data_IF_089520835370
#
_entry.id   IF_089520835370
#
_cell.length_a   1.000
_cell.length_b   1.000
_cell.length_c   1.000
_cell.angle_alpha   90.00
_cell.angle_beta   90.00
_cell.angle_gamma   90.00
#
_symmetry.space_group_name_H-M   'P 1'
#
loop_
_entity.id
_entity.type
_entity.pdbx_description
1 polymer ?
#
# COMPACT_ATOMS: atom_id res chain seq x y z
N UNK A 1 14.98 21.44 -7.70
CA UNK A 1 14.02 21.55 -8.31
C UNK A 1 14.28 19.97 -8.92
N UNK A 2 13.27 19.39 -8.69
CA UNK A 2 12.75 17.91 -8.86
C UNK A 2 12.02 18.29 -10.32
N UNK A 3 13.38 17.90 -11.20
CA UNK A 3 12.79 17.73 -12.97
C UNK A 3 12.33 16.79 -14.02
N UNK A 4 11.38 16.41 -14.45
CA UNK A 4 11.27 15.33 -15.20
C UNK A 4 12.32 15.08 -16.15
N UNK A 5 13.38 14.23 -15.88
CA UNK A 5 14.69 13.83 -16.57
C UNK A 5 14.22 13.14 -17.37
N UNK A 6 14.45 12.82 -18.65
CA UNK A 6 14.26 11.77 -19.44
C UNK A 6 15.16 10.52 -18.98
N UNK A 7 14.92 9.08 -18.74
CA UNK A 7 15.57 8.47 -18.15
C UNK A 7 15.65 7.27 -19.62
N UNK A 8 16.99 6.35 -19.32
CA UNK A 8 17.07 5.82 -20.36
C UNK A 8 16.18 4.84 -20.71
N UNK A 9 16.35 4.18 -20.03
CA UNK A 9 15.13 2.56 -19.90
C UNK A 9 14.17 2.50 -18.92
N UNK A 10 12.82 2.39 -18.88
CA UNK A 10 11.56 2.31 -18.28
C UNK A 10 11.01 1.10 -18.36
N UNK A 11 10.80 0.09 -17.44
CA UNK A 11 10.49 -0.88 -17.26
C UNK A 11 8.82 -0.78 -16.58
N UNK A 12 7.27 -1.65 -16.96
CA UNK A 12 6.20 -0.87 -16.52
C UNK A 12 5.99 -2.69 -16.65
N UNK A 13 5.54 -3.00 -15.11
CA UNK A 13 5.35 -4.37 -14.61
C UNK A 13 4.32 -4.48 -14.03
N UNK A 14 2.58 -5.62 -14.68
CA UNK A 14 1.93 -5.81 -14.32
C UNK A 14 1.60 -6.74 -13.71
N UNK A 15 0.97 -6.76 -12.50
CA UNK A 15 0.72 -8.47 -11.54
C UNK A 15 -0.78 -8.76 -12.10
N UNK A 16 -0.50 -9.94 -12.26
CA UNK A 16 -1.81 -10.80 -12.37
C UNK A 16 -2.93 -11.19 -10.87
N UNK A 17 -2.09 -11.38 -10.03
CA UNK A 17 -1.95 -12.02 -8.76
C UNK A 17 -2.71 -11.04 -8.23
N UNK A 18 -4.03 -11.41 -7.63
CA UNK A 18 -5.05 -10.36 -6.84
C UNK A 18 -4.65 -10.49 -5.06
N UNK A 19 -3.72 -11.71 -4.55
CA UNK A 19 -3.05 -11.90 -3.56
C UNK A 19 -2.51 -10.38 -3.04
N UNK A 20 -2.88 -10.05 -1.76
CA UNK A 20 -1.75 -8.66 -0.94
C UNK A 20 -0.24 -9.23 -0.89
N UNK A 21 -0.48 -10.57 -0.40
CA UNK A 21 0.65 -11.25 0.12
C UNK A 21 1.91 -11.67 -0.97
N UNK A 22 1.09 -12.32 -2.34
CA UNK A 22 2.41 -12.55 -3.18
C UNK A 22 2.68 -11.41 -4.02
N UNK A 23 1.71 -10.33 -4.58
CA UNK A 23 2.11 -8.85 -4.46
C UNK A 23 3.49 -8.02 -4.05
N UNK A 24 2.98 -7.96 -2.18
CA UNK A 24 4.17 -7.46 -1.44
C UNK A 24 5.44 -8.24 -1.44
N UNK A 25 5.42 -9.14 -1.98
CA UNK A 25 6.79 -10.30 -1.70
C UNK A 25 6.94 -10.25 -3.53
N UNK A 26 6.66 -9.94 -4.05
CA UNK A 26 7.13 -9.56 -5.06
C UNK A 26 8.01 -8.15 -5.40
N UNK A 27 7.00 -6.72 -4.67
CA UNK A 27 7.07 -5.58 -4.56
C UNK A 27 8.73 -6.14 -3.98
N UNK A 28 8.59 -6.44 -2.14
CA UNK A 28 10.52 -6.43 -1.97
C UNK A 28 11.00 -7.32 -2.65
N UNK A 29 11.03 -8.65 -3.63
CA UNK A 29 11.86 -9.04 -4.00
C UNK A 29 12.27 -8.22 -5.22
N UNK A 30 11.65 -7.89 -6.38
CA UNK A 30 12.22 -6.37 -7.31
C UNK A 30 12.90 -5.59 -6.30
N UNK A 31 12.83 -5.03 -5.46
CA UNK A 31 13.39 -4.14 -4.71
C UNK A 31 14.89 -3.85 -4.17
N UNK A 32 14.72 -5.27 -3.59
CA UNK A 32 16.10 -6.16 -3.13
C UNK A 32 17.20 -6.36 -4.35
N UNK A 33 16.58 -6.99 -5.28
CA UNK A 33 17.33 -7.45 -6.45
C UNK A 33 17.35 -6.94 -7.91
N UNK A 34 16.50 -5.74 -8.17
CA UNK A 34 16.22 -5.11 -9.47
C UNK A 34 17.56 -4.27 -9.27
N UNK A 35 18.35 -3.88 -10.43
CA UNK A 35 19.39 -3.03 -10.75
C UNK A 35 18.76 -1.60 -11.18
N UNK A 36 18.35 -0.69 -10.63
CA UNK A 36 17.92 0.50 -11.42
C UNK A 36 18.49 1.30 -12.22
N UNK A 37 19.98 1.30 -11.06
CA UNK A 37 21.24 2.28 -12.22
C UNK A 37 21.33 1.54 -13.84
N UNK A 38 21.72 0.28 -13.79
CA UNK A 38 21.37 -0.62 -15.30
C UNK A 38 20.76 -1.45 -15.75
N UNK A 39 19.21 -1.12 -15.14
CA UNK A 39 18.51 -1.80 -15.90
C UNK A 39 17.02 -1.31 -15.77
N UNK A 40 17.33 0.22 -15.51
CA UNK A 40 16.03 1.55 -16.01
C UNK A 40 15.22 1.68 -14.95
N UNK A 41 14.62 2.38 -14.12
CA UNK A 41 13.21 2.56 -13.42
C UNK A 41 12.30 1.11 -13.87
N UNK A 42 11.33 1.19 -12.14
CA UNK A 42 10.56 -0.02 -12.39
C UNK A 42 8.85 1.07 -12.00
N UNK A 43 7.73 0.69 -13.09
CA UNK A 43 6.62 1.19 -12.42
C UNK A 43 5.74 -0.38 -12.20
N UNK A 44 5.32 -0.42 -11.19
CA UNK A 44 4.46 -1.94 -10.98
C UNK A 44 3.32 -1.33 -10.46
N UNK A 45 2.30 -2.03 -11.01
CA UNK A 45 0.95 -1.66 -10.84
C UNK A 45 0.08 -3.12 -10.57
N UNK A 46 -0.49 -3.29 -9.83
CA UNK A 46 -1.50 -4.07 -9.11
C UNK A 46 -2.47 -4.03 -8.18
N UNK A 47 -3.66 -4.92 -8.35
CA UNK A 47 -4.77 -4.59 -7.68
C UNK A 47 -4.61 -5.95 -6.82
N UNK A 48 -5.77 -6.02 -5.53
CA UNK A 48 -5.76 -6.86 -4.58
C UNK A 48 -7.15 -7.22 -4.36
N UNK A 49 -7.50 -8.67 -3.59
CA UNK A 49 -8.96 -9.17 -3.17
C UNK A 49 -8.88 -8.36 -1.88
N UNK A 50 -9.72 -8.07 -1.66
CA UNK A 50 -10.14 -7.64 0.35
C UNK A 50 -8.82 -7.69 0.69
N UNK A 51 -8.17 -6.46 1.86
CA UNK A 51 -7.44 -6.46 2.25
C UNK A 51 -6.93 -5.18 2.71
N UNK A 52 -6.65 -5.16 4.58
CA UNK A 52 -6.19 -4.54 4.91
C UNK A 52 -4.65 -4.12 5.34
N UNK A 53 -4.11 -3.03 4.70
CA UNK A 53 -2.17 -3.19 4.86
C UNK A 53 -2.07 -2.22 5.53
N UNK A 54 -1.66 -2.86 7.29
CA UNK A 54 -0.63 -1.52 7.96
C UNK A 54 0.52 -1.49 7.43
N UNK A 55 0.34 -0.24 7.66
CA UNK A 55 2.49 0.10 7.56
C UNK A 55 3.27 -0.61 8.52
N UNK A 56 4.64 -0.57 8.34
CA UNK A 56 5.72 -1.42 9.27
C UNK A 56 5.55 -1.22 10.83
N UNK A 57 5.16 0.20 11.54
CA UNK A 57 5.14 0.79 12.97
C UNK A 57 4.15 0.84 13.20
N UNK A 58 2.74 0.32 12.80
CA UNK A 58 1.84 0.26 13.29
C UNK A 58 0.86 -0.87 13.84
N UNK A 59 0.16 -0.74 14.68
CA UNK A 59 -0.39 -1.43 15.61
C UNK A 59 -1.87 -1.92 15.01
N UNK A 60 -1.70 -3.28 14.72
CA UNK A 60 -3.63 -4.09 13.59
C UNK A 60 -4.37 -3.76 14.85
N UNK A 61 -4.23 -3.91 16.12
CA UNK A 61 -5.08 -3.76 17.26
C UNK A 61 -6.11 -2.35 17.21
N UNK A 62 -4.91 -1.50 17.22
CA UNK A 62 -5.62 -0.17 16.82
C UNK A 62 -6.05 0.61 15.78
N UNK A 63 -5.71 -0.42 14.54
CA UNK A 63 -6.28 0.65 13.13
C UNK A 63 -7.12 -0.04 12.49
N UNK A 64 -7.03 -1.35 13.24
CA UNK A 64 -7.99 -2.65 11.84
C UNK A 64 -9.06 -3.11 12.97
N UNK A 65 -10.44 -3.31 12.21
CA UNK A 65 -11.50 -3.70 12.89
C UNK A 65 -11.00 -5.38 12.92
N UNK A 66 -10.13 -5.51 13.43
CA UNK A 66 -10.45 -7.03 13.13
C UNK A 66 -11.23 -8.52 13.14
N UNK A 67 -12.43 -8.10 14.13
CA UNK A 67 -13.31 -9.17 13.95
C UNK A 67 -13.91 -8.75 12.72
N UNK A 68 -14.54 -7.84 12.49
CA UNK A 68 -15.11 -7.50 10.93
C UNK A 68 -14.34 -8.40 9.70
N UNK A 69 -12.96 -7.70 9.57
CA UNK A 69 -12.01 -8.78 8.80
C UNK A 69 -12.48 -9.81 8.85
N UNK A 70 -12.25 -10.63 9.93
CA UNK A 70 -12.09 -11.68 9.91
C UNK A 70 -13.17 -12.41 9.14
N UNK A 71 -14.81 -11.80 10.13
CA UNK A 71 -16.52 -12.41 9.70
C UNK A 71 -16.59 -12.08 8.17
N UNK A 72 -15.58 -10.93 7.26
CA UNK A 72 -15.93 -10.99 5.64
C UNK A 72 -14.96 -11.32 5.07
N UNK A 73 -13.58 -12.56 5.54
CA UNK A 73 -12.40 -12.93 4.62
C UNK A 73 -11.81 -11.30 4.14
N UNK A 74 -11.68 -10.51 4.64
CA UNK A 74 -10.28 -9.30 4.76
C UNK A 74 -9.68 -9.90 5.35
N UNK A 75 -8.40 -10.36 4.31
CA UNK A 75 -7.00 -9.95 4.68
C UNK A 75 -6.31 -9.19 5.20
N UNK A 76 -5.56 -9.25 6.53
CA UNK A 76 -4.55 -8.10 7.20
C UNK A 76 -2.94 -8.56 6.89
N UNK A 77 -2.77 -7.35 5.87
CA UNK A 77 -0.91 -7.75 5.41
C UNK A 77 -0.07 -6.54 6.17
N UNK A 78 0.79 -6.44 6.75
CA UNK A 78 1.97 -5.59 6.76
C UNK A 78 2.97 -5.51 5.98
N UNK A 79 2.88 -4.11 5.44
CA UNK A 79 3.76 -4.00 4.68
C UNK A 79 5.21 -3.21 5.06
N UNK A 80 6.44 -3.60 4.05
CA UNK A 80 7.62 -3.20 4.51
C UNK A 80 7.99 -1.64 4.43
N UNK A 81 7.32 -0.94 4.26
CA UNK A 81 7.29 0.48 3.97
C UNK A 81 5.88 1.74 5.03
N UNK A 82 6.57 2.48 5.68
CA UNK A 82 6.29 3.04 7.18
C UNK A 82 4.77 3.89 6.68
N UNK A 83 4.25 4.62 7.11
CA UNK A 83 2.65 5.50 7.02
C UNK A 83 1.80 4.57 7.26
N UNK A 84 -0.06 5.28 7.15
CA UNK A 84 -0.47 4.55 7.63
C UNK A 84 -1.30 3.36 7.15
N UNK A 85 -2.66 2.89 7.85
CA UNK A 85 -3.56 1.86 7.34
C UNK A 85 -4.28 2.28 5.96
N UNK A 86 -4.30 1.36 5.04
CA UNK A 86 -5.34 1.96 3.79
C UNK A 86 -6.13 0.26 3.81
N UNK A 87 -7.26 0.59 3.02
CA UNK A 87 -8.07 -0.74 2.68
C UNK A 87 -7.64 -0.53 1.15
N UNK A 88 -7.97 -1.78 0.48
CA UNK A 88 -7.58 -2.54 -0.85
C UNK A 88 -8.73 -2.86 -0.99
N UNK A 89 -9.36 -3.51 -2.34
CA UNK A 89 -10.18 -4.29 -3.44
C UNK A 89 -9.83 -3.91 -4.85
N UNK A 90 -10.75 -4.76 -5.53
CA UNK A 90 -10.83 -4.61 -6.83
C UNK A 90 -10.47 -2.98 -7.57
N UNK A 91 -11.40 -2.48 -6.97
CA UNK A 91 -11.30 -0.88 -7.56
C UNK A 91 -10.33 0.08 -7.05
N UNK A 92 -9.52 -0.57 -6.13
CA UNK A 92 -7.94 0.02 -5.97
C UNK A 92 -6.90 -0.34 -6.54
N UNK A 93 -6.34 0.56 -7.09
CA UNK A 93 -5.09 0.44 -8.00
C UNK A 93 -3.95 0.42 -6.99
N UNK A 94 -2.59 0.10 -7.20
CA UNK A 94 -1.29 0.28 -6.13
C UNK A 94 -0.49 0.06 -7.52
N UNK A 95 0.20 1.55 -7.52
CA UNK A 95 1.13 1.71 -7.97
C UNK A 95 2.76 1.90 -7.15
N UNK A 96 3.46 1.42 -7.44
CA UNK A 96 4.81 1.83 -7.27
C UNK A 96 5.94 1.84 -7.90
N UNK A 97 6.46 3.08 -7.78
CA UNK A 97 7.83 3.44 -8.53
C UNK A 97 9.25 3.40 -7.99
N UNK A 98 9.63 2.62 -8.32
CA UNK A 98 10.82 1.85 -8.11
C UNK A 98 11.85 3.02 -8.99
N UNK A 99 12.77 3.77 -7.93
CA UNK A 99 14.08 4.86 -8.40
C UNK A 99 15.26 4.52 -7.96
N UNK A 100 16.41 5.57 -8.30
CA UNK A 100 17.56 5.73 -7.62
C UNK A 100 17.30 6.33 -6.11
N UNK A 101 17.67 6.10 -5.19
CA UNK A 101 17.77 6.96 -4.00
C UNK A 101 17.81 8.53 -4.49
N UNK A 102 18.93 8.86 -5.34
CA UNK A 102 18.97 10.29 -5.48
C UNK A 102 17.74 10.85 -6.67
N UNK A 103 17.28 10.17 -7.21
CA UNK A 103 15.67 10.13 -8.04
C UNK A 103 14.62 10.27 -7.45
N UNK A 104 14.65 9.69 -6.17
CA UNK A 104 13.50 9.72 -5.48
C UNK A 104 12.82 10.67 -5.23
N UNK A 105 11.96 11.25 -5.29
CA UNK A 105 11.05 12.62 -5.20
C UNK A 105 9.50 12.34 -5.19
N UNK A 106 8.73 12.06 -4.19
CA UNK A 106 7.44 12.00 -4.39
C UNK A 106 6.42 12.86 -4.86
N UNK A 107 6.43 14.00 -4.26
CA UNK A 107 5.89 15.31 -5.12
C UNK A 107 6.13 15.26 -7.14
N UNK A 108 7.30 14.74 -7.34
CA UNK A 108 6.99 14.54 -8.74
C UNK A 108 6.32 13.49 -8.97
N UNK A 109 6.59 12.46 -8.40
CA UNK A 109 5.44 10.85 -8.92
C UNK A 109 4.11 11.20 -8.92
N UNK A 110 4.16 12.16 -7.64
CA UNK A 110 2.43 12.32 -7.43
C UNK A 110 2.00 13.51 -8.90
N UNK A 111 2.69 14.55 -9.10
CA UNK A 111 2.55 15.24 -10.25
C UNK A 111 2.43 14.23 -11.47
N UNK A 112 3.19 13.65 -11.68
CA UNK A 112 3.41 12.77 -13.01
C UNK A 112 1.60 11.85 -13.44
N UNK A 113 1.22 11.56 -11.95
CA UNK A 113 0.17 10.10 -11.93
C UNK A 113 -1.07 10.74 -12.28
N UNK A 114 -0.96 12.05 -11.73
CA UNK A 114 -1.95 13.48 -11.08
C UNK A 114 -2.28 13.90 -13.32
N UNK A 115 -1.24 14.22 -13.54
CA UNK A 115 -1.08 14.98 -14.84
C UNK A 115 -1.81 13.67 -15.87
N UNK A 116 -0.66 12.12 -15.81
CA UNK A 116 -1.37 11.58 -16.94
C UNK A 116 -3.47 11.52 -16.89
N UNK A 117 -3.74 10.79 -15.31
CA UNK A 117 -5.40 10.83 -14.86
C UNK A 117 -5.90 12.07 -15.51
N UNK A 118 -5.45 13.21 -15.24
CA UNK A 118 -6.20 14.72 -15.48
C UNK A 118 -6.11 14.66 -16.85
N UNK A 119 -5.23 14.00 -17.62
CA UNK A 119 -5.34 14.24 -19.26
C UNK A 119 -6.31 12.77 -19.66
N UNK A 120 -6.90 12.09 -18.93
CA UNK A 120 -7.55 10.71 -20.00
C UNK A 120 -8.85 11.10 -18.84
N UNK A 121 -9.41 11.41 -18.08
CA UNK A 121 -10.09 11.62 -16.98
C UNK A 121 -11.20 13.03 -17.16
N UNK A 122 -12.56 13.05 -16.69
CA UNK A 122 -13.00 14.32 -16.68
C UNK A 122 -12.76 14.67 -15.19
N UNK A 123 -12.65 13.66 -14.24
CA UNK A 123 -12.12 14.10 -12.73
C UNK A 123 -10.48 14.52 -12.60
N UNK A 124 -10.53 15.63 -11.68
CA UNK A 124 -9.77 16.63 -11.58
C UNK A 124 -8.96 16.00 -9.73
N UNK A 125 -8.04 15.88 -10.20
CA UNK A 125 -6.76 15.08 -8.72
C UNK A 125 -5.47 15.46 -8.98
N UNK A 126 -5.42 16.12 -7.54
CA UNK A 126 -4.61 17.09 -7.17
C UNK A 126 -3.48 16.42 -6.40
N UNK A 127 -2.11 16.43 -6.29
CA UNK A 127 -1.63 16.08 -5.03
C UNK A 127 -1.85 17.09 -3.85
N UNK A 128 -1.73 17.01 -2.29
CA UNK A 128 -1.53 17.52 -1.18
C UNK A 128 -0.61 17.94 -0.63
N UNK A 129 0.11 19.10 0.11
CA UNK A 129 0.87 19.32 1.01
C UNK A 129 1.44 17.98 2.13
N UNK A 130 0.62 16.83 1.93
CA UNK A 130 1.27 15.58 2.62
C UNK A 130 2.10 14.62 1.89
N UNK A 131 1.70 14.62 0.56
CA UNK A 131 1.75 13.83 -0.38
C UNK A 131 0.92 13.12 -0.38
N UNK A 132 -0.48 13.08 -0.73
CA UNK A 132 -1.55 12.28 -0.54
C UNK A 132 -1.88 12.79 -1.94
N UNK A 133 -3.28 12.04 -2.50
CA UNK A 133 -3.86 13.01 -4.02
C UNK A 133 -5.41 12.82 -3.14
N UNK A 134 -6.10 14.29 -3.57
CA UNK A 134 -7.11 14.44 -3.47
C UNK A 134 -8.25 14.50 -4.86
N UNK A 135 -9.60 14.24 -4.42
CA UNK A 135 -10.32 14.82 -5.63
C UNK A 135 -10.75 16.29 -5.74
N UNK A 136 -11.11 17.36 -7.00
CA UNK A 136 -11.39 18.32 -6.51
C UNK A 136 -12.91 18.23 -7.78
N UNK A 137 -13.84 19.27 -7.46
CA UNK A 137 -13.69 20.31 -5.75
C UNK A 137 -14.04 18.88 -4.47
N UNK A 138 -13.85 19.47 -3.39
CA UNK A 138 -14.41 18.83 -2.40
C UNK A 138 -13.28 17.98 -0.95
N UNK A 139 -12.03 18.43 -1.74
CA UNK A 139 -10.87 17.78 -1.21
C UNK A 139 -10.93 16.56 -0.47
N UNK A 140 -11.66 14.91 -1.22
CA UNK A 140 -11.76 14.07 -0.94
C UNK A 140 -10.88 13.28 -1.42
N UNK A 141 -9.90 12.86 -0.22
CA UNK A 141 -8.83 11.83 -0.43
C UNK A 141 -8.78 10.35 -1.12
N UNK A 142 -8.24 10.56 -2.44
CA UNK A 142 -8.58 9.44 -3.48
C UNK A 142 -7.23 8.54 -3.35
N UNK A 143 -6.35 8.70 -2.69
CA UNK A 143 -4.75 8.17 -2.71
C UNK A 143 -4.03 8.56 -1.40
N UNK A 144 -3.42 7.30 -1.42
CA UNK A 144 -2.52 7.72 -0.22
C UNK A 144 -0.94 6.96 -0.25
N UNK A 145 -0.05 7.72 0.56
CA UNK A 145 1.03 7.20 -0.42
C UNK A 145 2.28 6.66 0.93
N UNK A 146 3.14 5.79 0.53
CA UNK A 146 4.43 5.46 1.28
C UNK A 146 5.51 5.16 0.43
N UNK A 147 6.54 5.20 1.20
CA UNK A 147 7.75 5.24 0.42
C UNK A 147 9.38 4.12 1.12
N UNK A 148 9.95 4.07 1.15
CA UNK A 148 11.25 2.85 1.36
C UNK A 148 12.20 3.61 0.95
N UNK A 149 13.17 3.80 2.00
CA UNK A 149 14.61 4.28 1.72
C UNK A 149 15.42 3.04 1.88
N UNK A 150 16.85 2.49 0.94
CA UNK A 150 17.71 1.70 1.23
C UNK A 150 18.88 1.83 0.03
N UNK A 151 20.21 1.65 0.96
CA UNK A 151 21.07 2.05 0.11
C UNK A 151 21.15 1.84 -1.36
N UNK A 152 21.14 2.75 -2.30
CA UNK A 152 21.46 2.94 -3.05
C UNK A 152 20.08 3.02 -4.04
N UNK A 153 18.74 2.71 -4.00
CA UNK A 153 17.43 2.50 -4.19
C UNK A 153 16.15 3.06 -2.96
N UNK A 154 15.23 3.32 -3.55
CA UNK A 154 13.70 3.91 -3.39
C UNK A 154 12.48 3.20 -3.77
N UNK A 155 11.70 2.90 -3.39
CA UNK A 155 10.53 3.21 -4.03
C UNK A 155 9.33 3.89 -3.52
N UNK A 156 8.70 4.85 -4.11
CA UNK A 156 7.45 5.06 -3.93
C UNK A 156 6.10 4.68 -3.85
N UNK A 157 4.86 3.79 -3.36
CA UNK A 157 4.24 3.10 -3.66
C UNK A 157 2.92 4.64 -2.98
N UNK A 158 1.52 3.93 -3.95
CA UNK A 158 0.59 4.71 -3.69
C UNK A 158 -0.91 3.37 -3.97
N UNK A 159 -1.87 3.95 -3.32
CA UNK A 159 -3.16 3.63 -3.58
C UNK A 159 -3.80 4.84 -4.44
N UNK A 160 -4.68 4.35 -5.36
CA UNK A 160 -5.51 5.03 -6.28
C UNK A 160 -7.25 4.66 -6.08
N UNK A 161 -7.90 4.67 -5.30
CA UNK A 161 -9.47 4.88 -5.38
C UNK A 161 -10.17 5.06 -6.40
N UNK A 162 -10.11 3.93 -7.02
CA UNK A 162 -10.81 4.27 -8.59
C UNK A 162 -12.61 3.93 -8.50
N UNK A 163 -12.84 2.73 -8.03
CA UNK A 163 -14.25 2.32 -8.00
C UNK A 163 -14.29 0.91 -6.48
N UNK A 164 -13.15 2.05 -5.33
CA UNK A 164 -13.90 0.74 -4.46
C UNK A 164 -14.93 1.03 -3.53
N UNK A 165 -15.41 -0.04 -2.82
CA UNK A 165 -16.01 0.36 -1.79
C UNK A 165 -16.00 1.01 -0.54
N UNK A 166 -16.07 1.86 -0.72
CA UNK A 166 -15.95 3.14 0.80
C UNK A 166 -16.74 2.64 2.01
N UNK A 167 -17.93 1.69 2.36
CA UNK A 167 -18.33 1.38 3.48
C UNK A 167 -17.40 0.53 4.15
N UNK A 168 -17.35 -0.89 2.97
CA UNK A 168 -16.31 -1.63 3.45
C UNK A 168 -14.91 -1.24 4.12
N UNK A 169 -14.46 0.33 3.27
CA UNK A 169 -13.04 0.79 3.64
C UNK A 169 -13.80 1.05 5.36
N UNK A 170 -14.31 2.26 5.28
CA UNK A 170 -14.44 2.39 7.03
C UNK A 170 -14.58 1.69 7.86
N UNK A 171 -15.51 0.38 7.65
CA UNK A 171 -15.70 -0.57 8.47
C UNK A 171 -14.50 -1.17 8.89
N UNK A 172 -13.78 -1.38 7.83
CA UNK A 172 -12.49 -2.35 8.21
C UNK A 172 -11.64 -0.97 8.91
N UNK A 173 -11.72 -0.01 8.97
CA UNK A 173 -10.59 1.03 9.52
C UNK A 173 -11.13 1.28 11.13
N UNK A 174 -12.00 1.10 11.47
CA UNK A 174 -12.93 1.59 12.22
C UNK A 174 -12.70 -0.08 13.59
N UNK A 175 -11.30 -0.12 14.38
CA UNK A 175 -11.03 -0.66 15.18
C UNK A 175 -11.67 -0.77 16.34
N UNK A 176 -12.44 -1.39 17.08
CA UNK A 176 -13.24 -1.80 18.55
C UNK A 176 -12.58 -1.64 19.47
N UNK A 177 -11.40 -1.85 19.54
CA UNK A 177 -10.05 -1.84 20.80
C UNK A 177 -9.44 -0.04 20.60
N UNK A 178 -9.61 0.68 20.07
CA UNK A 178 -8.49 1.29 19.91
C UNK A 178 -8.47 2.53 20.98
N UNK A 179 -9.46 2.07 21.85
CA UNK A 179 -9.71 3.27 23.04
C UNK A 179 -9.18 2.33 24.29
N UNK A 180 -8.73 1.42 23.73
CA UNK A 180 -8.39 0.05 25.17
C UNK A 180 -7.04 0.00 25.13
N UNK A 181 -6.34 0.52 24.38
CA UNK A 181 -5.13 0.03 24.22
C UNK A 181 -3.82 1.69 23.67
N UNK A 182 -3.17 1.42 24.71
CA UNK A 182 -1.99 2.44 24.96
C UNK A 182 -1.14 2.40 24.29
N UNK A 183 -0.55 2.70 23.41
CA UNK A 183 0.89 2.21 22.48
C UNK A 183 0.98 3.68 21.79
N UNK A 184 2.65 3.52 21.71
CA UNK A 184 3.76 4.45 21.01
C UNK A 184 3.66 3.91 19.07
N UNK A 185 2.91 3.11 18.93
CA UNK A 185 2.91 2.74 17.31
C UNK A 185 2.28 3.73 16.10
N UNK A 186 2.62 3.98 15.52
CA UNK A 186 2.50 4.74 14.35
C UNK A 186 0.99 4.97 14.32
N UNK A 187 0.24 5.95 14.30
CA UNK A 187 -1.10 5.96 14.11
C UNK A 187 -1.69 6.51 12.85
N UNK A 188 -3.04 6.02 11.92
CA UNK A 188 -3.37 6.43 10.60
C UNK A 188 -3.77 8.04 10.97
N UNK A 189 -3.67 8.59 10.11
CA UNK A 189 -3.96 10.30 10.57
C UNK A 189 -5.60 10.07 8.91
N UNK A 190 -6.51 10.16 9.95
CA UNK A 190 -7.93 9.88 8.95
C UNK A 190 -8.28 11.23 8.13
N UNK A 191 -8.36 10.58 6.88
CA UNK A 191 -8.85 12.02 5.98
C UNK A 191 -10.60 12.36 6.63
N UNK A 192 -10.14 13.87 6.46
CA UNK A 192 -11.74 14.30 6.27
C UNK A 192 -12.86 13.61 5.71
N UNK A 193 -12.69 13.63 4.24
CA UNK A 193 -13.26 13.00 3.15
C UNK A 193 -12.45 12.25 2.21
N UNK A 194 -13.28 11.15 2.06
CA UNK A 194 -12.65 9.91 1.20
C UNK A 194 -13.42 9.69 -0.11
N UNK A 195 -13.23 9.62 -1.57
CA UNK A 195 -13.73 9.53 -2.52
C UNK A 195 -13.12 8.66 -3.49
N UNK A 196 -13.50 8.43 -4.94
CA UNK A 196 -12.80 7.31 -5.59
C UNK A 196 -13.35 7.70 -7.23
N UNK A 197 -12.40 7.84 -7.92
CA UNK A 197 -12.14 8.25 -9.11
C UNK A 197 -13.81 8.45 -9.88
N UNK A 198 -14.54 7.02 -10.16
CA UNK A 198 -15.87 6.66 -11.14
C UNK A 198 -17.14 7.72 -10.45
N UNK A 199 -16.55 8.20 -9.07
CA UNK A 199 -18.26 8.87 -8.65
C UNK A 199 -18.34 10.19 -9.07
N UNK A 200 -16.63 10.60 -9.68
CA UNK A 200 -17.15 11.85 -11.01
C UNK A 200 -16.86 11.67 -11.87
N UNK A 201 -16.34 10.92 -12.37
CA UNK A 201 -16.21 10.25 -14.05
C UNK A 201 -16.62 8.91 -14.35
N UNK A 202 -17.92 8.73 -14.82
CA UNK A 202 -18.18 7.27 -14.74
C UNK A 202 -17.67 6.24 -15.51
N UNK A 203 -16.84 6.74 -16.33
CA UNK A 203 -16.13 5.95 -17.34
C UNK A 203 -14.78 5.75 -17.02
N UNK A 204 -14.16 6.33 -15.85
CA UNK A 204 -13.31 5.69 -15.31
C UNK A 204 -13.26 4.22 -14.14
N UNK A 205 -12.05 3.62 -14.87
CA UNK A 205 -11.70 2.12 -14.44
C UNK A 205 -10.52 1.85 -14.11
N UNK A 206 -10.25 0.45 -13.50
CA UNK A 206 -8.48 0.45 -13.21
C UNK A 206 -7.94 0.30 -14.51
N UNK A 207 -8.84 -0.54 -15.46
CA UNK A 207 -7.79 -0.79 -16.57
C UNK A 207 -7.55 0.65 -17.47
N UNK A 208 -8.34 1.72 -17.59
CA UNK A 208 -8.19 2.77 -17.61
C UNK A 208 -7.01 3.81 -17.43
N UNK A 209 -7.19 3.59 -15.92
CA UNK A 209 -6.44 4.37 -15.01
C UNK A 209 -4.39 3.58 -15.47
N UNK A 210 -4.60 2.33 -15.20
CA UNK A 210 -3.35 1.50 -15.85
C UNK A 210 -2.59 1.67 -17.11
N UNK A 211 -3.76 2.14 -17.94
CA UNK A 211 -3.52 2.45 -19.49
C UNK A 211 -2.94 3.83 -19.77
N UNK A 212 -3.26 4.87 -19.19
CA UNK A 212 -3.63 6.41 -19.22
C UNK A 212 -2.02 6.58 -18.51
N UNK A 213 -1.87 5.81 -17.62
CA UNK A 213 -0.31 6.10 -16.41
C UNK A 213 0.71 5.06 -17.43
N UNK A 214 0.13 4.15 -17.65
CA UNK A 214 1.22 3.34 -18.63
C UNK A 214 1.80 3.87 -19.78
N UNK A 215 1.17 4.77 -20.14
CA UNK A 215 1.47 5.24 -21.29
C UNK A 215 2.35 6.69 -21.29
N UNK A 216 1.53 7.58 -20.08
CA UNK A 216 2.30 8.45 -19.71
C UNK A 216 3.95 8.10 -19.36
N UNK A 217 4.30 6.99 -18.47
CA UNK A 217 5.29 6.47 -18.28
C UNK A 217 6.53 5.94 -19.44
N UNK A 218 5.63 5.57 -20.23
CA UNK A 218 6.31 5.41 -21.63
C UNK A 218 7.05 6.39 -22.10
N UNK A 219 6.53 7.57 -22.65
CA UNK A 219 7.01 8.81 -23.01
C UNK A 219 7.91 9.99 -21.81
N UNK A 220 8.51 8.95 -20.68
CA UNK A 220 9.47 9.55 -19.96
C UNK A 220 11.05 8.72 -20.81
N UNK A 221 10.45 8.13 -20.72
CA UNK A 221 11.71 7.19 -21.68
C UNK A 221 12.54 7.07 -22.51
N UNK A 222 13.37 6.80 -23.30
CA UNK A 222 13.63 6.34 -24.48
C UNK A 222 14.02 5.11 -24.78
N UNK A 223 13.54 3.93 -24.34
CA UNK A 223 13.24 2.86 -24.20
C UNK A 223 12.40 2.14 -23.28
N UNK A 224 11.00 1.59 -23.62
CA UNK A 224 10.15 1.25 -22.40
C UNK A 224 9.96 -0.64 -22.54
N UNK A 225 9.76 -1.00 -21.77
CA UNK A 225 8.98 -2.42 -21.90
C UNK A 225 8.36 -2.22 -21.12
N UNK A 226 6.99 -3.10 -21.49
CA UNK A 226 5.71 -3.48 -20.57
C UNK A 226 5.71 -5.24 -20.11
N UNK A 227 4.98 -5.79 -19.58
CA UNK A 227 5.16 -7.00 -19.61
C UNK A 227 4.11 -7.16 -17.98
N UNK A 228 3.25 -8.14 -18.42
CA UNK A 228 2.03 -8.60 -17.40
C UNK A 228 2.63 -9.82 -16.93
N UNK A 229 3.22 -9.86 -15.49
CA UNK A 229 3.73 -10.80 -14.61
C UNK A 229 2.63 -11.57 -13.89
N UNK A 230 2.32 -13.18 -14.12
CA UNK A 230 2.16 -14.27 -13.29
C UNK A 230 2.78 -14.14 -12.02
N UNK A 231 2.91 -13.33 -11.13
CA UNK A 231 3.76 -13.09 -9.87
C UNK A 231 3.29 -14.60 -8.97
N UNK A 232 2.31 -15.30 -9.26
CA UNK A 232 2.36 -16.49 -8.32
C UNK A 232 3.30 -17.80 -8.83
N UNK A 233 3.28 -17.55 -10.17
CA UNK A 233 4.12 -18.68 -10.81
C UNK A 233 5.59 -18.19 -10.45
N UNK A 234 6.15 -16.76 -10.92
CA UNK A 234 7.16 -16.10 -10.32
C UNK A 234 7.26 -16.61 -8.75
N UNK A 235 7.20 -16.98 -8.02
CA UNK A 235 7.03 -17.29 -6.73
C UNK A 235 7.36 -18.69 -6.55
N UNK A 236 6.31 -19.17 -7.31
CA UNK A 236 6.66 -21.16 -7.46
C UNK A 236 8.08 -21.45 -8.22
N UNK A 237 8.76 -20.96 -8.67
CA UNK A 237 9.77 -20.77 -9.34
C UNK A 237 11.00 -20.05 -8.90
N UNK A 238 11.04 -19.75 -7.57
CA UNK A 238 11.68 -18.23 -7.09
C UNK A 238 12.35 -18.77 -5.57
N UNK A 239 13.06 -19.41 -4.87
CA UNK A 239 12.85 -19.71 -3.17
C UNK A 239 13.43 -18.28 -2.50
N UNK A 240 13.60 -17.27 -3.13
CA UNK A 240 13.78 -16.14 -2.65
C UNK A 240 12.59 -15.61 -1.86
N UNK A 241 11.42 -15.31 -3.19
CA UNK A 241 10.34 -15.16 -3.05
C UNK A 241 9.29 -15.94 -2.45
N UNK A 242 9.44 -17.00 -2.38
CA UNK A 242 8.84 -17.54 -1.61
C UNK A 242 8.79 -17.57 -0.44
N UNK A 243 10.58 -17.20 0.30
CA UNK A 243 10.84 -16.76 2.04
C UNK A 243 10.01 -15.39 2.20
N UNK A 244 10.34 -14.61 1.53
CA UNK A 244 9.66 -13.15 1.98
C UNK A 244 7.81 -13.79 2.05
N UNK A 245 7.43 -14.41 1.09
CA UNK A 245 5.96 -14.60 1.03
C UNK A 245 5.52 -15.26 2.83
N UNK A 246 6.05 -16.35 2.70
CA UNK A 246 6.12 -16.43 4.18
C UNK A 246 6.45 -16.29 4.88
N UNK A 247 7.39 -15.39 5.54
CA UNK A 247 7.76 -14.04 6.06
C UNK A 247 6.27 -13.29 6.07
N UNK A 248 5.95 -12.45 4.94
CA UNK A 248 4.79 -11.71 5.08
C UNK A 248 3.28 -12.09 5.48
N UNK A 249 3.58 -13.59 5.75
CA UNK A 249 2.23 -14.15 5.91
C UNK A 249 2.25 -14.52 7.50
N UNK A 250 3.46 -14.75 8.31
CA UNK A 250 3.82 -15.30 9.56
C UNK A 250 3.04 -14.22 10.65
N UNK A 251 2.33 -14.70 11.56
CA UNK A 251 1.80 -13.96 12.47
C UNK A 251 3.06 -13.06 13.08
N UNK A 252 4.28 -13.61 13.09
CA UNK A 252 5.86 -12.33 13.83
C UNK A 252 5.54 -11.05 12.90
N UNK A 253 5.70 -11.16 11.58
CA UNK A 253 5.32 -10.61 10.83
C UNK A 253 4.06 -9.46 11.20
N UNK A 254 3.22 -9.68 11.03
CA UNK A 254 1.87 -9.21 10.61
C UNK A 254 1.84 -8.44 11.85
N UNK A 255 1.25 -9.11 13.07
CA UNK A 255 1.13 -9.01 14.42
C UNK A 255 1.95 -8.65 15.59
N UNK A 256 3.24 -9.52 15.60
CA UNK A 256 4.60 -9.66 16.41
C UNK A 256 5.39 -8.81 15.91
N UNK A 257 5.21 -7.64 15.09
CA UNK A 257 6.18 -6.44 14.64
C UNK A 257 5.41 -5.36 15.21
N UNK A 258 4.32 -5.43 15.81
CA UNK A 258 3.54 -4.22 16.23
C UNK A 258 4.51 -4.02 17.54
N UNK A 259 4.75 -2.59 17.65
CA UNK A 259 5.34 -2.03 19.10
C UNK A 259 4.67 -2.33 20.07
N UNK A 260 4.97 -2.17 21.48
CA UNK A 260 4.74 -2.88 22.61
C UNK A 260 3.65 -2.04 23.06
N UNK A 261 2.77 -2.56 23.38
CA UNK A 261 1.54 -1.63 23.89
C UNK A 261 0.91 -2.49 25.30
N UNK A 262 0.21 -1.24 26.19
CA UNK A 262 -0.77 -1.82 27.32
C UNK A 262 -2.25 -2.11 26.60
N UNK A 263 -2.99 -3.31 26.79
CA UNK A 263 -4.79 -3.65 26.85
C UNK A 263 -5.34 -3.66 27.93
N UNK A 264 -6.41 -2.90 28.12
CA UNK A 264 -7.24 -2.74 29.29
C UNK A 264 -8.56 -3.18 29.36
N UNK A 265 -8.74 -4.44 29.65
CA UNK A 265 -10.26 -4.99 29.19
C UNK A 265 -11.27 -4.64 30.33
N UNK A 266 -12.58 -4.87 29.70
CA UNK A 266 -13.66 -4.79 30.41
C UNK A 266 -14.08 -4.98 32.11
N UNK A 267 -12.99 -5.39 32.61
CA UNK A 267 -13.25 -6.02 34.12
C UNK A 267 -12.15 -5.13 34.22
N UNK A 268 -11.17 -4.04 34.13
CA UNK A 268 -10.43 -3.68 34.29
C UNK A 268 -8.55 -4.29 34.35
N UNK A 269 -8.87 -5.71 33.75
CA UNK A 269 -7.43 -6.50 33.19
C UNK A 269 -6.77 -5.44 32.66
N UNK A 270 -5.20 -5.25 33.08
CA UNK A 270 -4.62 -4.64 32.29
C UNK A 270 -3.51 -5.73 31.82
N UNK A 271 -3.26 -6.01 30.26
CA UNK A 271 -2.55 -6.81 30.11
C UNK A 271 -1.21 -6.06 28.83
N UNK A 272 -0.33 -6.15 29.48
CA UNK A 272 1.22 -6.08 28.30
C UNK A 272 1.40 -7.10 27.37
N UNK A 273 1.49 -6.35 26.12
CA UNK A 273 1.60 -7.28 25.12
C UNK A 273 3.21 -6.75 24.50
N UNK A 274 3.89 -7.47 23.84
CA UNK A 274 5.30 -7.68 23.28
C UNK A 274 5.54 -8.87 22.23
N UNK A 275 5.88 -8.06 21.05
CA UNK A 275 6.16 -8.94 19.85
C UNK A 275 4.42 -9.50 19.73
N UNK A 276 3.91 -8.89 20.16
CA UNK A 276 2.41 -9.38 19.75
C UNK A 276 1.62 -11.12 20.77
N UNK A 277 3.17 -10.84 21.55
CA UNK A 277 2.70 -11.90 23.09
C UNK A 277 2.33 -10.88 24.06
N UNK A 278 1.43 -11.86 24.85
CA UNK A 278 0.78 -11.42 26.48
C UNK A 278 2.22 -11.73 27.04
N UNK A 279 2.97 -10.56 27.91
CA UNK A 279 4.76 -10.54 28.16
C UNK A 279 3.93 -11.42 29.43
N UNK A 280 5.31 -12.70 29.48
CA UNK A 280 5.31 -13.32 30.48
C UNK A 280 4.86 -14.92 30.16
N UNK A 281 4.22 -14.86 28.70
CA UNK A 281 3.77 -16.25 28.21
C UNK A 281 4.17 -16.49 26.72
N UNK A 282 3.89 -17.27 26.12
CA UNK A 282 4.17 -17.77 25.07
C UNK A 282 2.78 -17.09 24.04
N UNK A 283 1.53 -16.97 25.24
CA UNK A 283 0.50 -16.97 24.12
C UNK A 283 0.14 -15.42 23.80
N UNK A 284 -0.28 -15.71 21.99
CA UNK A 284 -0.45 -15.08 21.69
C UNK A 284 -1.98 -14.13 21.64
N UNK A 285 -1.50 -12.65 21.87
CA UNK A 285 -2.63 -11.68 21.99
C UNK A 285 -3.67 -11.54 21.32
N UNK A 286 -4.89 -11.85 21.47
CA UNK A 286 -6.36 -11.83 20.87
C UNK A 286 -6.94 -11.21 21.42
N UNK A 287 -8.33 -10.84 20.73
CA UNK A 287 -9.23 -9.73 21.47
C UNK A 287 -10.75 -10.54 21.46
N UNK A 288 -10.41 -12.08 21.03
CA UNK A 288 -11.69 -13.34 21.20
C UNK A 288 -11.32 -13.94 22.60
N UNK A 289 -11.23 -12.98 23.62
CA UNK A 289 -10.70 -14.08 24.60
C UNK A 289 -12.13 -14.58 25.61
#
# INVERSE_FOLDING_TARGET
MCTISRGKIGKILKSTSTCIFENLAFEEHIFRTHNVERSGEVLLMWSNRPSVVIGRHQNPWVEVNLPFAKETNIEIARRHSGGGTVYHDQGNLNISLLTTHAQHCRPKNLKFISDALNSNFTVQIVPNSRDDMELQPGNRKCSGTAARIAKGQAYHHLTLLIDADLEILKKSLKSPFRDQIESNATRSVRALAVGFLREDDGNASVEGAEMAISEAYRKLFEQSQFETIDVSSKIAANPEILKILEELKSWKWIYGKSPKFQFSGENGQEIEVKDGLIMGTDQRFSTDF
#
